data_IF_833193035618
#
_entry.id   IF_833193035618
#
_cell.length_a   1.000
_cell.length_b   1.000
_cell.length_c   1.000
_cell.angle_alpha   90.00
_cell.angle_beta   90.00
_cell.angle_gamma   90.00
#
_symmetry.space_group_name_H-M   'P 1'
#
loop_
_entity.id
_entity.type
_entity.pdbx_description
1 polymer ?
#
# COMPACT_ATOMS: atom_id res chain seq x y z
N UNK A 1 -31.15 -15.73 24.04
CA UNK A 1 -29.64 -15.24 24.20
C UNK A 1 -28.76 -16.20 23.40
N UNK A 2 -28.52 -15.57 21.89
CA UNK A 2 -27.36 -16.23 21.28
C UNK A 2 -26.34 -15.69 21.38
N UNK A 3 -25.43 -17.02 21.52
CA UNK A 3 -23.44 -16.33 22.12
C UNK A 3 -22.95 -15.90 20.88
N UNK A 4 -21.98 -15.16 21.91
CA UNK A 4 -21.47 -13.68 20.44
C UNK A 4 -20.69 -14.33 19.58
N UNK A 5 -19.82 -15.71 19.80
CA UNK A 5 -19.54 -16.40 18.92
C UNK A 5 -19.73 -16.58 17.85
N UNK A 6 -20.97 -16.30 17.35
CA UNK A 6 -22.09 -16.82 16.25
C UNK A 6 -22.04 -15.37 14.88
N UNK A 7 -21.90 -14.08 15.61
CA UNK A 7 -21.53 -13.34 15.16
C UNK A 7 -20.08 -12.83 14.06
N UNK A 8 -19.93 -13.58 14.16
CA UNK A 8 -18.49 -13.39 13.53
C UNK A 8 -17.96 -15.06 12.61
N UNK A 9 -18.98 -15.76 12.24
CA UNK A 9 -18.63 -16.66 10.95
C UNK A 9 -18.73 -15.81 9.74
N UNK A 10 -17.37 -15.61 9.34
CA UNK A 10 -17.17 -14.55 7.84
C UNK A 10 -17.16 -16.25 7.16
N UNK A 11 -18.22 -16.47 6.51
CA UNK A 11 -18.21 -17.46 5.29
C UNK A 11 -17.32 -16.79 4.02
N UNK A 12 -15.70 -16.91 4.12
CA UNK A 12 -14.69 -17.10 3.37
C UNK A 12 -15.14 -18.16 2.42
N UNK A 13 -15.81 -17.47 1.19
CA UNK A 13 -16.17 -18.75 0.03
C UNK A 13 -14.85 -18.10 -0.48
N UNK A 14 -13.82 -19.19 -0.05
CA UNK A 14 -12.32 -19.08 -0.95
C UNK A 14 -12.68 -19.95 -2.78
N UNK A 15 -12.25 -19.18 -3.82
CA UNK A 15 -13.19 -19.20 -5.06
C UNK A 15 -12.04 -20.35 -5.48
N UNK A 16 -10.73 -20.89 -5.26
CA UNK A 16 -10.03 -21.55 -5.24
C UNK A 16 -10.15 -22.96 -4.92
N UNK A 17 -10.42 -22.86 -3.52
CA UNK A 17 -10.72 -24.25 -2.64
C UNK A 17 -11.78 -24.84 -3.92
N UNK A 18 -12.43 -24.12 -4.02
CA UNK A 18 -14.31 -24.25 -4.64
C UNK A 18 -13.93 -25.37 -6.55
N UNK A 19 -13.03 -24.66 -6.98
CA UNK A 19 -12.40 -24.57 -8.29
C UNK A 19 -11.64 -25.38 -8.28
N UNK A 20 -10.76 -25.73 -7.34
CA UNK A 20 -9.69 -27.29 -7.21
C UNK A 20 -10.49 -28.20 -7.06
N UNK A 21 -11.60 -28.11 -6.58
CA UNK A 21 -12.52 -29.24 -6.25
C UNK A 21 -13.39 -29.45 -7.68
N UNK A 22 -13.99 -28.33 -8.30
CA UNK A 22 -14.50 -28.74 -9.25
C UNK A 22 -13.33 -29.54 -10.58
N UNK A 23 -12.68 -28.80 -10.65
CA UNK A 23 -11.29 -29.51 -11.52
C UNK A 23 -11.13 -30.75 -11.32
N UNK A 24 -11.09 -31.07 -10.11
CA UNK A 24 -10.52 -32.72 -9.53
C UNK A 24 -11.67 -33.40 -9.34
N UNK A 25 -12.94 -32.71 -9.10
CA UNK A 25 -14.01 -34.01 -9.06
C UNK A 25 -14.16 -34.85 -10.29
N UNK A 26 -14.13 -33.25 -11.18
CA UNK A 26 -14.59 -34.14 -12.46
C UNK A 26 -13.82 -35.00 -13.49
N UNK A 27 -12.54 -35.12 -13.31
CA UNK A 27 -11.37 -36.48 -14.10
C UNK A 27 -11.80 -37.53 -12.24
N UNK A 28 -11.88 -37.62 -11.35
CA UNK A 28 -12.29 -38.13 -10.35
C UNK A 28 -13.51 -39.01 -10.54
N UNK A 29 -14.86 -38.40 -11.18
CA UNK A 29 -16.21 -38.65 -11.50
C UNK A 29 -15.29 -39.72 -12.85
N UNK A 30 -15.23 -39.26 -13.55
CA UNK A 30 -14.75 -39.27 -15.03
C UNK A 30 -14.14 -41.00 -14.95
N UNK A 31 -12.86 -41.52 -13.69
CA UNK A 31 -12.10 -42.30 -13.39
C UNK A 31 -12.79 -43.47 -13.07
N UNK A 32 -13.85 -43.00 -11.95
CA UNK A 32 -14.31 -43.39 -11.00
C UNK A 32 -15.67 -43.97 -11.96
N UNK A 33 -16.36 -43.71 -13.13
CA UNK A 33 -17.20 -43.89 -14.00
C UNK A 33 -16.63 -44.73 -14.84
N UNK A 34 -15.50 -44.35 -15.51
CA UNK A 34 -14.37 -45.53 -16.15
C UNK A 34 -14.34 -47.04 -15.75
N UNK A 35 -13.97 -47.03 -14.46
CA UNK A 35 -13.71 -47.77 -13.69
C UNK A 35 -14.37 -48.68 -13.17
N UNK A 36 -15.51 -48.41 -13.36
CA UNK A 36 -16.96 -48.63 -13.06
C UNK A 36 -17.74 -49.41 -14.43
N UNK A 37 -17.71 -48.62 -15.63
CA UNK A 37 -17.92 -48.95 -16.78
C UNK A 37 -16.95 -50.17 -17.79
N UNK A 38 -15.18 -50.36 -16.93
CA UNK A 38 -14.87 -51.09 -17.83
C UNK A 38 -15.25 -52.76 -16.67
N UNK A 39 -15.61 -52.24 -15.67
CA UNK A 39 -16.56 -53.84 -15.34
C UNK A 39 -17.25 -54.47 -15.61
N UNK A 40 -18.08 -53.69 -16.31
CA UNK A 40 -19.81 -54.17 -16.99
C UNK A 40 -19.88 -53.91 -17.65
N UNK A 41 -18.70 -53.80 -19.21
CA UNK A 41 -19.02 -53.48 -20.70
C UNK A 41 -19.82 -52.44 -21.34
N UNK A 42 -19.38 -51.43 -20.62
CA UNK A 42 -20.36 -50.03 -21.14
C UNK A 42 -19.67 -49.11 -22.00
N UNK A 43 -18.26 -49.50 -22.50
CA UNK A 43 -17.84 -48.91 -22.97
C UNK A 43 -17.97 -49.30 -24.75
N UNK A 44 -18.81 -50.54 -24.96
CA UNK A 44 -19.15 -50.61 -25.98
C UNK A 44 -20.25 -50.13 -26.71
N UNK A 45 -21.19 -49.34 -25.37
CA UNK A 45 -22.43 -48.60 -25.60
C UNK A 45 -21.92 -47.07 -25.86
N UNK A 46 -20.83 -46.82 -25.58
CA UNK A 46 -20.41 -45.68 -26.14
C UNK A 46 -19.52 -45.38 -27.07
N UNK A 47 -20.61 -45.62 -28.02
CA UNK A 47 -20.67 -45.26 -29.87
C UNK A 47 -20.28 -43.61 -29.66
N UNK A 48 -18.59 -43.43 -29.98
CA UNK A 48 -18.65 -42.17 -30.48
C UNK A 48 -19.24 -41.69 -31.71
N UNK A 49 -20.78 -41.87 -31.87
CA UNK A 49 -21.42 -41.27 -33.47
C UNK A 49 -21.11 -39.90 -33.23
N UNK A 50 -21.43 -39.50 -34.74
CA UNK A 50 -21.34 -38.19 -35.31
C UNK A 50 -22.85 -37.70 -34.67
N UNK A 51 -23.42 -38.43 -34.26
CA UNK A 51 -24.76 -37.67 -33.28
C UNK A 51 -24.51 -37.36 -31.82
N UNK A 52 -23.78 -37.82 -31.22
CA UNK A 52 -23.37 -37.49 -29.92
C UNK A 52 -22.31 -36.55 -29.94
N UNK A 53 -21.61 -36.57 -31.23
CA UNK A 53 -19.48 -36.33 -30.95
C UNK A 53 -20.20 -34.09 -30.75
N UNK A 54 -21.01 -33.76 -31.16
CA UNK A 54 -21.60 -32.12 -30.76
C UNK A 54 -21.67 -31.35 -29.21
N UNK A 55 -22.82 -32.84 -28.76
CA UNK A 55 -22.78 -32.62 -27.53
C UNK A 55 -21.71 -32.42 -26.56
N UNK A 56 -20.44 -33.24 -26.55
CA UNK A 56 -19.19 -33.45 -26.31
C UNK A 56 -18.13 -32.04 -26.28
N UNK A 57 -18.49 -31.75 -27.71
CA UNK A 57 -18.16 -30.26 -28.04
C UNK A 57 -18.19 -29.46 -26.44
N UNK A 58 -19.66 -29.59 -26.80
CA UNK A 58 -20.36 -28.13 -25.89
C UNK A 58 -19.69 -28.34 -24.58
N UNK A 59 -19.73 -29.48 -24.07
CA UNK A 59 -19.90 -29.61 -22.37
C UNK A 59 -18.05 -29.58 -22.26
N UNK A 60 -17.28 -30.03 -23.06
CA UNK A 60 -15.99 -29.86 -22.48
C UNK A 60 -15.54 -28.02 -23.16
N UNK A 61 -16.34 -27.91 -24.53
CA UNK A 61 -16.31 -26.01 -24.61
C UNK A 61 -16.68 -25.40 -23.59
N UNK A 62 -17.69 -25.51 -22.31
CA UNK A 62 -18.87 -24.97 -21.57
C UNK A 62 -17.36 -24.81 -20.40
N UNK A 63 -16.81 -25.75 -20.07
CA UNK A 63 -16.03 -26.31 -18.58
C UNK A 63 -14.95 -25.35 -19.00
N UNK A 64 -14.02 -25.76 -20.42
CA UNK A 64 -13.07 -24.33 -20.73
C UNK A 64 -13.04 -23.13 -20.72
N UNK A 65 -14.22 -22.49 -21.10
CA UNK A 65 -14.93 -21.27 -21.16
C UNK A 65 -14.96 -20.76 -19.80
N UNK A 66 -15.43 -21.63 -18.75
CA UNK A 66 -15.43 -21.18 -17.31
C UNK A 66 -14.07 -21.50 -17.14
N UNK A 67 -13.17 -22.11 -17.26
CA UNK A 67 -11.42 -21.84 -16.25
C UNK A 67 -11.00 -21.24 -17.36
N UNK A 68 -11.31 -20.86 -18.85
CA UNK A 68 -10.60 -19.23 -18.81
C UNK A 68 -11.24 -18.24 -18.05
N UNK A 69 -12.46 -18.21 -18.34
CA UNK A 69 -12.85 -17.03 -17.39
C UNK A 69 -12.44 -16.57 -15.96
N UNK A 70 -12.50 -17.47 -15.51
CA UNK A 70 -12.04 -17.48 -13.42
C UNK A 70 -10.42 -17.37 -13.57
N UNK A 71 -9.76 -17.61 -14.75
CA UNK A 71 -7.65 -17.41 -14.84
C UNK A 71 -7.91 -16.26 -15.37
N UNK A 72 -8.65 -15.46 -16.27
CA UNK A 72 -8.43 -13.60 -16.87
C UNK A 72 -9.45 -13.25 -15.75
N UNK A 73 -10.05 -13.41 -14.60
CA UNK A 73 -10.46 -12.88 -13.71
C UNK A 73 -9.41 -12.34 -12.15
N UNK A 74 -8.85 -13.68 -12.52
CA UNK A 74 -7.46 -13.57 -11.28
C UNK A 74 -6.54 -13.22 -11.77
N UNK A 75 -5.84 -12.94 -13.23
CA UNK A 75 -5.24 -12.40 -13.82
C UNK A 75 -5.43 -11.08 -13.59
N UNK A 76 -6.83 -10.59 -14.20
CA UNK A 76 -7.02 -8.63 -13.58
C UNK A 76 -6.79 -8.62 -12.27
N UNK A 77 -7.49 -9.27 -11.37
CA UNK A 77 -7.35 -8.63 -10.19
C UNK A 77 -6.25 -8.86 -9.25
N UNK A 78 -5.29 -9.88 -9.87
CA UNK A 78 -3.72 -9.47 -9.54
C UNK A 78 -3.05 -8.25 -9.89
N UNK A 79 -3.17 -7.72 -11.20
CA UNK A 79 -2.75 -6.56 -12.02
C UNK A 79 -3.58 -5.35 -11.37
N UNK A 80 -4.75 -5.23 -11.04
CA UNK A 80 -4.86 -4.39 -10.52
C UNK A 80 -4.64 -4.11 -8.63
N UNK A 81 -4.49 -5.25 -8.00
CA UNK A 81 -3.72 -5.40 -7.06
C UNK A 81 -2.55 -4.78 -6.95
N UNK A 82 -1.59 -4.99 -7.90
CA UNK A 82 -0.13 -4.37 -7.85
C UNK A 82 -0.22 -3.41 -8.41
N UNK A 83 -0.90 -2.30 -9.28
CA UNK A 83 -0.94 -0.97 -9.38
C UNK A 83 -1.58 -0.31 -8.59
N UNK A 84 -2.19 -0.63 -7.68
CA UNK A 84 -2.80 0.21 -6.31
C UNK A 84 -1.61 0.01 -5.65
N UNK A 85 -0.86 -1.23 -5.09
CA UNK A 85 0.09 -1.39 -4.27
C UNK A 85 1.45 -0.14 -4.65
N UNK A 86 1.56 -0.18 -5.96
CA UNK A 86 2.49 0.59 -6.42
C UNK A 86 1.87 2.21 -6.13
N UNK A 87 0.97 2.42 -6.55
CA UNK A 87 0.41 3.96 -6.40
C UNK A 87 0.28 4.51 -4.87
N UNK A 88 -0.06 3.63 -3.85
CA UNK A 88 0.03 3.51 -2.13
C UNK A 88 1.71 3.52 -1.90
N UNK A 89 2.56 2.93 -2.48
CA UNK A 89 4.04 3.12 -2.09
C UNK A 89 4.29 4.41 -2.86
N UNK A 90 4.43 4.91 -4.37
CA UNK A 90 4.55 6.12 -5.06
C UNK A 90 4.03 7.02 -3.89
N UNK A 91 2.66 7.35 -3.51
CA UNK A 91 2.00 7.88 -2.64
C UNK A 91 3.33 8.67 -1.52
N UNK A 92 3.55 7.36 -0.42
CA UNK A 92 4.06 7.05 0.85
C UNK A 92 5.49 7.96 0.47
N UNK A 93 6.34 7.61 -1.08
CA UNK A 93 7.41 7.84 -0.90
C UNK A 93 7.74 9.14 -1.28
N UNK A 94 6.28 9.78 -2.17
CA UNK A 94 6.69 11.30 -2.54
C UNK A 94 6.45 12.14 -0.88
N UNK A 95 5.41 11.55 -0.19
CA UNK A 95 5.21 12.19 1.15
C UNK A 95 6.76 12.20 2.10
N UNK A 96 7.39 11.14 2.07
CA UNK A 96 8.41 10.61 2.78
C UNK A 96 9.48 11.65 2.07
N UNK A 97 10.07 11.48 0.91
CA UNK A 97 10.70 13.14 0.25
C UNK A 97 10.62 14.23 0.70
N UNK A 98 9.57 14.84 0.54
CA UNK A 98 8.83 16.73 1.04
C UNK A 98 9.08 16.16 2.28
N UNK A 99 8.96 15.46 3.52
CA UNK A 99 9.18 15.45 4.67
C UNK A 99 10.66 15.68 5.05
N UNK A 100 11.33 14.53 4.59
CA UNK A 100 13.07 14.82 4.41
C UNK A 100 13.54 16.11 3.88
N UNK A 101 12.95 16.60 2.93
CA UNK A 101 13.60 17.98 2.53
C UNK A 101 12.98 18.82 3.68
N UNK A 102 11.63 18.84 4.40
CA UNK A 102 11.46 19.64 5.19
C UNK A 102 11.81 19.41 6.33
N UNK A 103 12.52 18.51 7.01
CA UNK A 103 13.20 18.19 7.88
C UNK A 103 14.92 19.03 7.81
N UNK A 104 15.26 18.24 6.64
CA UNK A 104 16.70 19.49 6.35
C UNK A 104 16.68 20.73 6.41
N UNK A 105 15.59 21.46 6.13
CA UNK A 105 15.10 23.07 6.61
C UNK A 105 15.05 23.42 7.60
N UNK A 106 14.51 22.35 8.88
CA UNK A 106 14.28 22.57 10.03
C UNK A 106 15.38 22.60 10.82
N UNK A 107 16.85 21.41 10.10
CA UNK A 107 18.18 21.00 10.81
C UNK A 107 19.09 22.70 10.44
N UNK A 108 18.77 23.30 9.09
CA UNK A 108 19.73 24.62 8.76
C UNK A 108 19.36 25.81 9.34
N UNK A 109 17.90 26.19 9.70
CA UNK A 109 17.22 26.81 10.87
C UNK A 109 17.97 26.67 12.11
N UNK A 110 17.70 25.77 12.57
CA UNK A 110 18.04 25.32 14.29
C UNK A 110 19.76 25.95 14.12
N UNK A 111 20.74 25.20 12.86
CA UNK A 111 22.18 25.78 12.85
C UNK A 111 22.61 27.33 12.72
N UNK A 112 21.70 27.75 11.95
CA UNK A 112 21.63 29.64 11.70
C UNK A 112 21.11 29.99 13.12
N UNK A 113 20.35 29.42 13.79
CA UNK A 113 20.37 30.29 14.98
C UNK A 113 20.72 30.04 16.03
N UNK A 114 21.91 28.82 16.12
CA UNK A 114 22.55 28.54 16.50
C UNK A 114 24.20 29.37 16.74
N UNK A 115 24.22 29.46 15.09
CA UNK A 115 25.44 30.23 14.66
C UNK A 115 25.39 31.84 14.92
N UNK A 116 24.14 32.37 14.48
CA UNK A 116 23.77 33.97 14.46
C UNK A 116 22.46 33.70 14.54
N UNK A 117 22.22 33.96 15.78
CA UNK A 117 21.01 34.20 16.21
C UNK A 117 19.95 35.62 15.73
N UNK A 118 20.80 36.61 15.35
CA UNK A 118 20.46 37.74 15.36
C UNK A 118 20.44 38.45 13.97
N UNK A 119 20.73 37.52 13.14
CA UNK A 119 20.84 37.42 11.35
C UNK A 119 19.32 36.92 10.99
N UNK A 120 18.47 38.44 11.17
CA UNK A 120 16.87 38.40 10.71
C UNK A 120 17.01 38.06 9.14
N UNK A 121 17.81 38.35 8.25
CA UNK A 121 18.11 38.21 6.62
C UNK A 121 18.16 36.42 6.13
N UNK A 122 18.97 36.20 6.68
CA UNK A 122 18.75 34.83 6.79
C UNK A 122 17.63 34.17 7.57
N UNK A 123 17.34 34.30 8.18
CA UNK A 123 16.26 33.42 9.29
C UNK A 123 15.12 34.25 8.22
N UNK A 124 14.59 34.85 7.65
CA UNK A 124 13.52 35.00 6.81
C UNK A 124 13.49 34.68 5.22
N UNK A 125 14.75 34.22 5.05
CA UNK A 125 15.07 33.21 3.79
C UNK A 125 14.61 32.01 4.39
N UNK A 126 15.29 31.21 5.43
CA UNK A 126 14.48 30.09 6.19
C UNK A 126 13.07 29.87 5.80
N UNK A 127 12.49 31.01 6.80
CA UNK A 127 11.02 30.98 6.58
C UNK A 127 10.51 30.83 5.79
N UNK A 128 10.72 31.32 4.76
CA UNK A 128 10.31 31.37 3.49
C UNK A 128 10.58 30.04 2.42
N UNK A 129 11.59 29.44 3.20
CA UNK A 129 11.44 27.97 2.73
C UNK A 129 10.73 26.54 3.39
N UNK A 130 10.50 27.26 4.98
CA UNK A 130 9.80 26.27 5.81
C UNK A 130 8.10 26.59 5.11
N UNK A 131 7.98 27.86 4.68
CA UNK A 131 6.27 27.71 4.55
C UNK A 131 6.19 27.31 2.97
N UNK A 132 7.47 27.08 2.34
CA UNK A 132 6.58 26.61 1.35
C UNK A 132 6.81 24.62 1.40
N UNK A 133 7.50 24.39 2.29
CA UNK A 133 7.57 22.85 2.79
C UNK A 133 6.29 22.59 3.44
N UNK A 134 5.47 23.37 4.51
CA UNK A 134 4.33 23.80 4.63
C UNK A 134 3.06 23.31 3.61
N UNK A 135 3.52 24.10 2.89
CA UNK A 135 2.70 24.40 1.53
C UNK A 135 2.26 22.77 0.76
N UNK A 136 3.79 22.07 0.62
CA UNK A 136 3.70 20.81 -0.19
C UNK A 136 3.26 19.78 1.13
N UNK A 137 3.83 19.75 2.12
CA UNK A 137 2.98 19.09 3.02
C UNK A 137 1.14 19.04 3.36
N UNK A 138 0.84 20.01 2.92
CA UNK A 138 -0.76 20.26 2.75
C UNK A 138 -0.99 18.99 1.98
N UNK A 139 -0.51 19.27 0.71
CA UNK A 139 -0.93 18.13 -0.49
C UNK A 139 -1.22 16.86 -0.22
N UNK A 140 -0.70 16.32 1.05
CA UNK A 140 -0.85 14.76 1.81
C UNK A 140 -1.96 14.78 2.48
N UNK A 141 -3.25 13.75 2.48
CA UNK A 141 -3.96 13.74 3.04
C UNK A 141 -3.42 11.98 4.32
N UNK A 142 -3.70 12.56 5.19
CA UNK A 142 -3.37 11.20 6.69
C UNK A 142 -4.43 10.20 6.23
N UNK A 143 -5.41 9.97 5.58
CA UNK A 143 -6.56 9.11 5.25
C UNK A 143 -6.13 8.53 4.01
N UNK A 144 -5.55 8.54 3.57
CA UNK A 144 -5.10 8.24 1.69
C UNK A 144 -3.31 7.68 2.65
N UNK A 145 -2.87 7.32 3.45
CA UNK A 145 -1.78 6.64 4.11
C UNK A 145 -2.57 5.13 4.12
N UNK A 146 -1.64 3.97 3.39
CA UNK A 146 -1.97 2.98 3.81
C UNK A 146 -1.47 2.38 5.36
N UNK A 147 -0.80 2.77 5.68
CA UNK A 147 0.43 2.22 7.23
C UNK A 147 0.12 3.58 7.77
N UNK A 148 -0.13 3.06 8.99
CA UNK A 148 -0.91 3.92 10.01
C UNK A 148 0.34 4.14 10.68
N UNK A 149 1.61 3.68 11.04
CA UNK A 149 2.87 4.28 11.94
C UNK A 149 3.44 5.15 10.98
N UNK A 150 3.38 5.12 9.49
CA UNK A 150 3.70 6.34 8.34
C UNK A 150 2.76 7.42 8.62
N UNK A 151 1.55 7.24 8.61
CA UNK A 151 0.84 8.54 8.68
C UNK A 151 0.65 9.08 10.10
N UNK A 152 1.20 8.55 11.40
CA UNK A 152 1.39 8.90 12.42
C UNK A 152 2.53 10.36 12.27
N UNK A 153 3.44 9.20 12.02
CA UNK A 153 5.20 9.95 12.17
C UNK A 153 4.92 11.12 11.19
N UNK A 154 4.03 11.22 9.84
CA UNK A 154 3.79 12.14 8.99
C UNK A 154 3.24 13.49 9.67
N UNK A 155 1.89 13.25 10.28
CA UNK A 155 1.30 14.11 11.39
C UNK A 155 2.01 15.03 11.95
N UNK A 156 2.74 14.39 12.81
CA UNK A 156 3.59 14.95 13.56
C UNK A 156 4.27 15.60 13.15
N UNK A 157 5.12 15.17 12.27
CA UNK A 157 6.45 15.81 11.40
C UNK A 157 5.82 16.89 10.79
N UNK A 158 4.69 17.11 10.29
CA UNK A 158 3.85 18.20 9.73
C UNK A 158 3.77 19.19 10.72
N UNK A 159 2.95 18.64 11.70
CA UNK A 159 2.56 19.80 13.08
C UNK A 159 4.01 20.37 13.64
N UNK A 160 5.12 19.51 13.68
CA UNK A 160 6.13 20.20 14.26
C UNK A 160 6.86 21.46 13.24
N UNK A 161 6.47 21.14 11.98
CA UNK A 161 7.18 22.05 11.21
C UNK A 161 6.27 23.63 10.70
N UNK A 162 4.92 23.38 10.70
CA UNK A 162 4.54 24.42 11.05
C UNK A 162 4.00 25.16 12.83
N UNK A 163 4.52 24.30 13.70
CA UNK A 163 4.77 24.92 14.69
C UNK A 163 6.24 25.83 14.77
N UNK A 164 6.96 25.32 14.41
CA UNK A 164 8.53 25.54 14.00
C UNK A 164 8.51 26.96 12.78
N UNK A 165 7.44 26.71 12.19
CA UNK A 165 6.86 28.03 11.16
C UNK A 165 6.49 29.73 12.06
N UNK A 166 5.67 28.74 12.71
CA UNK A 166 4.60 29.80 13.97
C UNK A 166 5.81 30.74 14.75
N UNK A 167 6.75 30.33 15.32
CA UNK A 167 7.54 30.60 16.33
C UNK A 167 8.76 31.51 15.24
N UNK A 168 9.07 31.08 14.56
CA UNK A 168 10.23 32.08 13.65
C UNK A 168 9.10 33.23 13.21
N UNK A 169 8.18 33.59 12.76
CA UNK A 169 7.59 34.63 12.45
C UNK A 169 7.23 35.50 13.83
N UNK A 170 6.85 34.83 15.03
CA UNK A 170 6.61 35.41 16.13
C UNK A 170 8.40 36.02 16.61
N UNK A 171 9.62 35.37 16.57
CA UNK A 171 10.73 36.03 16.53
C UNK A 171 11.00 36.41 15.60
N UNK A 172 10.92 37.26 14.32
CA UNK A 172 11.04 37.92 13.54
C UNK A 172 10.38 38.98 14.09
N UNK A 173 8.87 39.05 14.41
CA UNK A 173 8.45 40.18 14.57
C UNK A 173 8.74 41.14 15.88
N UNK A 174 9.55 40.61 16.60
CA UNK A 174 10.47 40.59 17.64
C UNK A 174 9.76 40.76 19.34
N UNK A 175 8.70 39.72 19.24
CA UNK A 175 8.65 38.76 20.22
C UNK A 175 9.33 38.14 21.33
N UNK A 176 9.84 38.06 22.37
CA UNK A 176 10.33 37.16 22.91
C UNK A 176 10.02 35.72 23.20
N UNK A 177 10.82 34.85 22.18
CA UNK A 177 10.65 33.54 22.38
C UNK A 177 11.69 32.72 22.41
N UNK A 178 11.49 31.59 22.90
CA UNK A 178 12.56 30.43 23.09
C UNK A 178 12.92 29.63 22.04
N UNK A 179 13.29 30.46 20.67
CA UNK A 179 13.02 30.17 19.34
C UNK A 179 13.99 28.67 19.05
N UNK A 180 15.36 29.55 19.87
CA UNK A 180 16.87 28.58 19.44
C UNK A 180 16.50 27.39 20.09
N UNK A 181 16.43 27.39 21.32
CA UNK A 181 15.85 25.70 22.05
C UNK A 181 14.80 24.67 21.27
N UNK A 182 13.82 25.63 21.13
CA UNK A 182 12.75 25.30 20.25
C UNK A 182 12.87 24.66 19.14
N UNK A 183 13.93 25.29 18.39
CA UNK A 183 14.53 24.77 17.00
C UNK A 183 15.09 23.81 16.55
N UNK A 184 15.97 23.42 18.10
CA UNK A 184 16.94 22.42 18.23
C UNK A 184 16.13 21.19 18.25
N UNK A 185 15.15 21.42 18.99
CA UNK A 185 14.36 20.20 20.08
C UNK A 185 13.54 19.70 18.41
N UNK A 186 12.86 20.71 17.94
CA UNK A 186 12.00 20.02 16.75
C UNK A 186 12.63 19.66 15.52
N UNK A 187 14.05 19.90 15.39
CA UNK A 187 15.01 19.37 14.27
C UNK A 187 15.13 18.14 14.49
N UNK A 188 15.55 17.66 16.12
CA UNK A 188 15.82 16.39 16.41
C UNK A 188 14.54 15.84 16.10
N UNK A 189 13.52 15.97 16.78
CA UNK A 189 12.25 15.33 16.70
C UNK A 189 11.95 15.03 14.98
N UNK A 190 11.81 16.36 14.23
CA UNK A 190 11.72 15.66 12.90
C UNK A 190 12.81 14.70 12.20
N UNK A 191 13.71 14.88 12.62
CA UNK A 191 14.59 13.83 12.12
C UNK A 191 14.36 12.44 12.26
N UNK A 192 13.95 11.85 14.27
CA UNK A 192 13.53 10.78 14.32
C UNK A 192 12.09 10.51 13.77
N UNK A 193 11.16 11.12 13.42
CA UNK A 193 9.91 11.09 12.62
C UNK A 193 10.34 10.79 11.30
N UNK A 194 11.18 11.52 10.31
CA UNK A 194 11.50 10.85 9.04
C UNK A 194 11.99 9.62 9.08
N UNK A 195 12.77 9.39 10.11
CA UNK A 195 13.33 8.07 10.27
C UNK A 195 12.64 7.06 10.27
N UNK A 196 11.67 7.09 11.46
CA UNK A 196 10.14 6.28 11.31
C UNK A 196 9.60 6.38 10.03
N UNK A 197 9.10 7.27 9.76
CA UNK A 197 8.62 7.20 8.04
C UNK A 197 9.65 6.61 7.25
N UNK A 198 10.78 6.35 7.11
CA UNK A 198 11.81 5.72 6.51
C UNK A 198 11.63 4.08 6.80
N UNK A 199 11.20 3.48 7.85
CA UNK A 199 11.12 2.61 8.33
C UNK A 199 10.21 1.78 7.65
N UNK A 200 8.74 2.55 8.01
CA UNK A 200 7.69 2.34 7.55
C UNK A 200 7.32 1.77 6.19
N UNK A 201 8.03 2.57 5.82
CA UNK A 201 8.04 2.72 4.37
C UNK A 201 8.97 1.24 3.57
N UNK A 202 10.52 0.89 3.93
CA UNK A 202 11.02 -0.01 3.89
C UNK A 202 10.11 -1.01 4.22
N UNK A 203 9.57 -1.57 5.51
CA UNK A 203 8.46 -2.84 5.71
C UNK A 203 7.29 -2.59 4.48
N UNK A 204 6.94 -1.56 4.41
CA UNK A 204 5.72 -1.60 3.31
C UNK A 204 6.19 -1.69 1.82
N UNK A 205 7.84 -1.74 1.63
CA UNK A 205 8.75 -2.07 -0.10
C UNK A 205 8.15 -3.67 0.12
N UNK A 206 9.22 -4.36 1.51
CA UNK A 206 8.83 -5.82 1.74
C UNK A 206 7.77 -6.56 1.39
N UNK A 207 6.39 -5.98 1.97
CA UNK A 207 4.94 -6.03 1.88
C UNK A 207 4.62 -6.26 0.49
N UNK A 208 5.02 -5.36 -0.08
CA UNK A 208 4.33 -5.17 -1.70
C UNK A 208 5.46 -5.64 -2.63
N UNK A 209 6.52 -6.34 -2.26
CA UNK A 209 7.18 -7.39 -3.06
C UNK A 209 8.55 -6.26 -4.08
N UNK A 210 10.21 -7.78 -3.77
CA UNK A 210 10.99 -6.62 -4.26
C UNK A 210 10.43 -6.20 -6.18
N UNK A 211 9.61 -6.11 -6.69
CA UNK A 211 9.42 -5.21 -8.26
C UNK A 211 8.97 -3.89 -7.31
N UNK A 212 8.59 -3.40 -6.36
CA UNK A 212 7.75 -2.07 -6.39
C UNK A 212 9.35 -0.98 -5.95
N UNK A 213 10.42 -1.74 -5.06
CA UNK A 213 11.50 -1.53 -4.74
C UNK A 213 12.25 -0.55 -5.90
N UNK A 214 12.43 -2.09 -6.66
CA UNK A 214 13.34 -2.08 -7.67
C UNK A 214 12.77 -0.77 -8.83
N UNK A 215 11.43 -0.52 -9.04
CA UNK A 215 10.99 0.20 -9.79
C UNK A 215 11.12 1.26 -9.56
N UNK A 216 11.84 2.16 -8.10
CA UNK A 216 12.04 3.48 -7.60
C UNK A 216 13.19 3.57 -7.17
N UNK A 217 13.86 2.74 -7.01
CA UNK A 217 15.45 2.59 -6.78
C UNK A 217 16.28 2.12 -7.84
N UNK A 218 16.30 2.17 -8.96
CA UNK A 218 17.18 2.02 -9.89
C UNK A 218 19.05 1.79 -9.28
#
# INVERSE_FOLDING_TARGET
>A
MIPENWRTYKIEIRPLVILVWLLISAPIVLLMFWVWSADRGWLDAFEWSQATAPGWVQAFGSVGAIVAAIWISNAQGRRERMTRLRQEYHYMFKAFNTAAFASGSMKAIAGALAAEPTDTSTLNIYLGQLRQSCVELDQFSYADFVDLSFADAWALHRRGVQLLASEMEKHLSGTGTNLIAGAAMLAAESTDRVEKMREALEMFSVRAGNRVWTDHHP
#
